data_IF_565736213155
#
_entry.id   IF_565736213155
#
_cell.length_a   1.000
_cell.length_b   1.000
_cell.length_c   1.000
_cell.angle_alpha   90.00
_cell.angle_beta   90.00
_cell.angle_gamma   90.00
#
_symmetry.space_group_name_H-M   'P 1'
#
loop_
_entity.id
_entity.type
_entity.pdbx_description
1 polymer ?
#
# COMPACT_ATOMS: atom_id res chain seq x y z
N UNK A 1 35.73 98.56 24.20
CA UNK A 1 34.46 98.90 24.80
C UNK A 1 33.41 97.73 24.21
N UNK A 2 32.37 96.66 25.17
CA UNK A 2 32.17 96.46 26.17
C UNK A 2 31.92 95.22 26.44
N UNK A 3 31.72 94.84 27.89
CA UNK A 3 31.24 93.70 28.33
C UNK A 3 29.57 92.94 28.13
N UNK A 4 29.96 91.90 28.20
CA UNK A 4 28.75 90.75 28.59
C UNK A 4 28.85 89.95 29.45
N UNK A 5 27.62 89.54 30.69
CA UNK A 5 28.27 88.81 31.83
C UNK A 5 27.51 87.19 31.62
N UNK A 6 28.29 86.58 32.60
CA UNK A 6 27.54 84.92 32.67
C UNK A 6 26.03 84.99 33.38
N UNK A 7 25.65 84.40 33.50
CA UNK A 7 24.56 83.46 34.73
C UNK A 7 24.48 82.00 33.94
N UNK A 8 24.47 81.81 35.27
CA UNK A 8 24.06 80.55 36.13
C UNK A 8 23.26 80.00 35.88
N UNK A 9 22.21 79.37 35.20
CA UNK A 9 20.86 78.37 35.49
C UNK A 9 20.93 77.28 36.26
N UNK A 10 20.45 77.13 37.46
CA UNK A 10 19.99 76.20 38.47
C UNK A 10 19.18 75.27 37.57
N UNK A 11 19.83 73.78 37.97
CA UNK A 11 18.28 72.24 37.88
C UNK A 11 17.80 72.20 38.93
N UNK A 12 16.53 72.38 38.71
CA UNK A 12 15.98 71.78 40.06
C UNK A 12 15.26 70.26 39.49
N UNK A 13 15.79 69.36 40.77
CA UNK A 13 15.44 68.16 40.56
C UNK A 13 13.93 68.17 40.71
N UNK A 14 13.20 67.14 40.17
CA UNK A 14 11.29 67.49 39.73
C UNK A 14 11.53 66.21 40.81
N UNK A 15 10.75 65.72 41.80
CA UNK A 15 10.62 64.50 42.18
C UNK A 15 9.50 63.50 41.71
N UNK A 16 9.77 62.35 41.13
CA UNK A 16 9.30 61.74 40.56
C UNK A 16 8.34 60.70 41.86
N UNK A 17 7.12 60.84 41.73
CA UNK A 17 6.19 60.59 42.81
C UNK A 17 5.42 58.76 41.87
N UNK A 18 6.40 58.10 43.15
CA UNK A 18 5.92 56.50 42.84
C UNK A 18 4.75 56.57 43.34
N UNK A 19 3.78 56.36 42.61
CA UNK A 19 2.66 55.67 42.57
C UNK A 19 2.24 54.75 42.72
N UNK A 20 1.78 54.34 43.74
CA UNK A 20 1.27 52.84 44.03
C UNK A 20 0.34 52.38 43.61
N UNK A 21 0.54 51.57 42.27
CA UNK A 21 -0.10 50.74 41.16
C UNK A 21 -0.79 49.64 42.44
N UNK A 22 -2.39 50.50 42.87
CA UNK A 22 -2.60 48.76 43.27
C UNK A 22 -2.97 47.60 42.38
N UNK A 23 -2.69 46.44 42.81
CA UNK A 23 -2.84 45.00 42.19
C UNK A 23 -3.87 45.10 41.31
N UNK A 24 -3.75 44.97 39.61
CA UNK A 24 -4.52 44.73 39.05
C UNK A 24 -4.47 42.98 39.33
N UNK A 25 -5.90 42.39 40.15
CA UNK A 25 -5.55 40.99 40.09
C UNK A 25 -5.82 40.25 39.14
N UNK A 26 -4.57 40.52 38.03
CA UNK A 26 -5.17 39.76 36.19
C UNK A 26 -4.86 38.23 36.91
N UNK A 27 -5.53 37.31 35.97
CA UNK A 27 -5.70 36.13 36.06
C UNK A 27 -4.40 35.23 36.37
N UNK A 28 -3.20 35.77 35.66
CA UNK A 28 -2.21 35.14 35.83
C UNK A 28 -1.74 34.83 37.07
N UNK A 29 -1.86 36.42 37.90
CA UNK A 29 -1.69 36.39 39.39
C UNK A 29 -2.32 35.56 40.11
N UNK A 30 -4.00 35.80 39.91
CA UNK A 30 -4.20 34.75 40.50
C UNK A 30 -3.98 33.17 40.25
N UNK A 31 -3.43 32.92 39.03
CA UNK A 31 -3.20 31.63 38.90
C UNK A 31 -2.14 30.93 39.51
N UNK A 32 -0.99 32.16 39.88
CA UNK A 32 0.59 31.78 40.15
C UNK A 32 0.12 31.88 41.80
N UNK A 33 -0.33 32.55 42.32
CA UNK A 33 -0.76 32.33 44.07
C UNK A 33 -1.85 31.34 44.39
N UNK A 34 -2.35 30.65 43.31
CA UNK A 34 -3.46 29.47 44.03
C UNK A 34 -2.03 27.76 43.35
N UNK A 35 -1.21 28.60 42.41
CA UNK A 35 -0.29 27.53 42.27
C UNK A 35 0.75 26.79 43.54
N UNK A 36 1.03 28.74 44.09
CA UNK A 36 2.08 28.52 45.67
C UNK A 36 1.55 28.36 46.72
N UNK A 37 -0.16 28.59 46.86
CA UNK A 37 -0.65 28.41 47.97
C UNK A 37 -1.00 26.75 47.47
N UNK A 38 -1.42 26.16 46.73
CA UNK A 38 -1.76 24.47 46.87
C UNK A 38 -0.14 23.54 46.06
N UNK A 39 0.96 24.20 46.55
CA UNK A 39 1.96 24.31 46.10
C UNK A 39 2.37 22.43 46.22
N UNK A 40 1.67 21.48 47.23
CA UNK A 40 1.76 20.25 46.96
C UNK A 40 1.04 19.50 45.36
N UNK A 41 -0.37 19.97 45.77
CA UNK A 41 -0.87 19.08 44.49
C UNK A 41 -0.39 20.14 43.42
N UNK A 42 0.16 20.47 43.32
CA UNK A 42 1.29 21.30 41.87
C UNK A 42 1.93 20.40 41.43
N UNK A 43 3.11 20.28 42.84
CA UNK A 43 3.88 19.17 42.25
C UNK A 43 3.85 18.09 42.20
N UNK A 44 2.44 17.49 42.86
CA UNK A 44 1.75 16.43 42.40
C UNK A 44 1.08 16.16 40.66
N UNK A 45 0.63 17.27 40.73
CA UNK A 45 0.62 17.24 38.87
C UNK A 45 1.90 17.46 37.94
N UNK A 46 2.66 18.27 38.22
CA UNK A 46 4.19 17.86 37.67
C UNK A 46 4.38 16.51 37.83
N UNK A 47 4.70 15.86 39.00
CA UNK A 47 5.23 14.28 38.58
C UNK A 47 4.14 13.29 37.80
N UNK A 48 3.23 13.63 38.07
CA UNK A 48 1.94 12.86 37.07
C UNK A 48 2.84 13.60 35.48
N UNK A 49 2.59 14.35 35.28
CA UNK A 49 2.56 15.10 33.66
C UNK A 49 4.03 14.38 33.25
N UNK A 50 4.70 14.61 34.23
CA UNK A 50 6.65 13.97 33.94
C UNK A 50 6.56 12.30 34.19
N UNK A 51 5.80 11.46 34.86
CA UNK A 51 5.91 10.34 34.51
C UNK A 51 4.67 9.81 33.04
N UNK A 52 3.87 11.02 32.91
CA UNK A 52 2.97 10.59 31.56
C UNK A 52 3.54 10.38 30.68
N UNK A 53 4.34 11.98 30.30
CA UNK A 53 5.01 12.29 29.60
C UNK A 53 6.13 11.17 29.23
N UNK A 54 6.72 10.74 30.55
CA UNK A 54 8.24 9.50 29.86
C UNK A 54 7.44 8.46 29.54
N UNK A 55 6.19 8.09 29.96
CA UNK A 55 5.78 7.23 29.25
C UNK A 55 5.33 6.63 27.82
N UNK A 56 4.63 8.14 27.73
CA UNK A 56 4.27 8.53 26.36
C UNK A 56 6.11 8.38 25.50
N UNK A 57 6.54 9.15 25.87
CA UNK A 57 7.92 9.23 24.90
C UNK A 57 8.94 7.72 24.76
N UNK A 58 8.42 7.12 25.63
CA UNK A 58 8.92 5.93 25.62
C UNK A 58 7.85 4.90 24.72
N UNK A 59 6.66 4.87 24.78
CA UNK A 59 5.35 4.24 23.91
C UNK A 59 5.59 4.59 22.04
N UNK A 60 5.59 6.08 21.93
CA UNK A 60 5.41 6.19 20.52
C UNK A 60 6.58 6.13 19.51
N UNK A 61 5.48 5.54 18.58
CA UNK A 61 6.63 5.10 17.79
C UNK A 61 7.20 5.53 16.80
N UNK A 62 8.59 5.69 17.09
CA UNK A 62 9.68 6.32 15.96
C UNK A 62 9.96 5.69 14.31
N UNK A 63 9.44 7.14 13.53
CA UNK A 63 9.73 6.64 12.16
C UNK A 63 10.67 8.16 11.61
N UNK A 64 11.53 7.62 10.38
CA UNK A 64 12.83 8.29 10.36
C UNK A 64 12.22 9.69 9.32
N UNK A 65 10.81 9.26 8.45
CA UNK A 65 10.37 10.24 8.13
C UNK A 65 8.60 10.26 8.17
N UNK A 66 8.51 11.34 7.49
CA UNK A 66 6.63 11.66 7.58
C UNK A 66 6.52 11.29 6.72
N UNK A 67 5.14 10.83 7.00
CA UNK A 67 3.92 10.26 5.51
C UNK A 67 4.41 11.15 4.16
N UNK A 68 4.47 10.71 3.24
CA UNK A 68 5.02 11.52 2.26
C UNK A 68 3.91 11.06 0.72
N UNK A 69 3.37 9.64 1.32
CA UNK A 69 2.57 8.46 0.55
C UNK A 69 0.92 9.20 0.14
N UNK A 70 1.14 10.30 -1.17
CA UNK A 70 -0.21 10.84 -1.53
C UNK A 70 -1.01 9.13 -1.54
N UNK A 71 -2.25 9.31 -1.16
CA UNK A 71 -3.39 8.00 -1.38
C UNK A 71 -2.97 7.02 -2.80
N UNK A 72 -2.52 6.06 -3.26
CA UNK A 72 -2.85 5.43 -4.19
C UNK A 72 -3.10 4.32 -4.75
N UNK A 73 -4.23 3.86 -5.52
CA UNK A 73 -4.49 2.84 -5.77
C UNK A 73 -4.08 2.58 -6.98
N UNK A 74 -3.71 1.04 -7.13
CA UNK A 74 -3.32 0.62 -8.41
C UNK A 74 -4.20 -0.32 -8.80
N UNK A 75 -4.35 -0.46 -9.93
CA UNK A 75 -4.85 -1.05 -10.79
C UNK A 75 -3.91 -2.02 -12.13
N UNK A 76 -3.92 -3.62 -11.54
CA UNK A 76 -2.94 -4.15 -12.88
C UNK A 76 -4.29 -5.40 -13.34
N UNK A 77 -3.84 -4.84 -14.53
CA UNK A 77 -4.64 -5.89 -15.61
C UNK A 77 -4.10 -6.80 -16.06
N UNK A 78 -4.14 -7.90 -16.56
CA UNK A 78 -3.33 -8.63 -17.23
C UNK A 78 -3.41 -9.40 -19.02
N UNK A 79 -3.50 -9.02 -19.89
CA UNK A 79 -3.61 -8.68 -21.31
C UNK A 79 -2.78 -9.58 -22.40
N UNK A 80 -2.31 -10.66 -21.69
CA UNK A 80 -1.19 -11.78 -22.27
C UNK A 80 -1.70 -11.47 -23.90
N UNK A 81 -0.06 -11.81 -24.64
CA UNK A 81 -0.40 -11.11 -26.06
C UNK A 81 -0.96 -10.54 -26.76
N UNK A 82 -1.46 -9.21 -26.47
CA UNK A 82 -1.64 -8.05 -26.87
C UNK A 82 -0.18 -7.10 -26.79
N UNK A 83 -0.19 -6.13 -28.16
CA UNK A 83 0.73 -5.40 -28.61
C UNK A 83 0.44 -4.16 -27.55
N UNK A 84 1.53 -2.88 -27.21
CA UNK A 84 1.42 -1.99 -26.32
C UNK A 84 -0.04 -1.69 -26.41
N UNK A 85 0.02 -1.18 -27.98
CA UNK A 85 -0.94 -0.01 -28.66
C UNK A 85 -2.57 -0.92 -28.34
N UNK A 86 -2.55 -2.05 -28.40
CA UNK A 86 -3.78 -3.13 -28.20
C UNK A 86 -4.06 -2.88 -26.74
N UNK A 87 -3.36 -3.04 -25.94
CA UNK A 87 -3.00 -2.93 -24.11
C UNK A 87 -4.26 -1.42 -24.14
N UNK A 88 -3.22 -0.39 -25.17
CA UNK A 88 -4.09 0.92 -24.57
C UNK A 88 -5.46 1.29 -25.15
N UNK A 89 -5.56 0.82 -26.32
CA UNK A 89 -7.02 1.04 -26.56
C UNK A 89 -7.72 -0.14 -26.16
N UNK A 90 -7.68 -1.13 -26.08
CA UNK A 90 -8.53 -2.08 -25.19
C UNK A 90 -9.12 -2.06 -24.21
N UNK A 91 -7.26 -2.02 -23.23
CA UNK A 91 -7.71 -2.08 -21.63
C UNK A 91 -7.39 -0.80 -20.88
N UNK A 92 -6.30 -0.26 -21.31
CA UNK A 92 -5.91 0.92 -20.51
C UNK A 92 -6.85 2.41 -20.39
N UNK A 93 -7.35 2.46 -21.68
CA UNK A 93 -8.36 3.40 -22.13
C UNK A 93 -9.50 3.45 -21.48
N UNK A 94 -10.32 2.29 -21.58
CA UNK A 94 -11.69 2.43 -20.87
C UNK A 94 -11.45 2.10 -19.45
N UNK A 95 -10.48 1.51 -19.15
CA UNK A 95 -10.22 1.35 -17.45
C UNK A 95 -9.78 3.33 -16.98
N UNK A 96 -8.71 4.00 -17.42
CA UNK A 96 -8.50 4.97 -17.16
C UNK A 96 -10.09 5.75 -17.16
N UNK A 97 -10.65 5.85 -18.41
CA UNK A 97 -11.88 6.56 -18.67
C UNK A 97 -12.98 6.38 -17.21
N UNK A 98 -13.13 5.12 -17.05
CA UNK A 98 -14.07 4.42 -15.55
C UNK A 98 -13.65 4.94 -14.64
N UNK A 99 -12.53 5.37 -14.35
CA UNK A 99 -12.39 5.74 -12.63
C UNK A 99 -11.67 7.35 -12.58
N UNK A 100 -11.84 7.67 -13.91
CA UNK A 100 -11.60 9.75 -14.24
C UNK A 100 -12.75 9.79 -13.84
N UNK A 101 -12.81 11.09 -13.01
CA UNK A 101 -13.96 11.93 -12.30
C UNK A 101 -15.12 11.23 -11.26
N UNK A 102 -14.07 10.05 -10.62
CA UNK A 102 -14.42 9.08 -9.76
C UNK A 102 -14.58 10.58 -7.93
N UNK A 103 -15.31 10.31 -6.90
CA UNK A 103 -15.17 11.30 -6.36
C UNK A 103 -13.74 11.38 -5.60
N UNK A 104 -13.35 12.59 -5.68
CA UNK A 104 -12.00 12.89 -5.02
C UNK A 104 -11.16 12.30 -5.52
N UNK A 105 -10.84 11.85 -6.68
CA UNK A 105 -9.80 11.58 -8.03
C UNK A 105 -9.09 12.60 -8.03
N UNK A 106 -7.89 13.18 -8.01
CA UNK A 106 -6.96 14.28 -8.00
C UNK A 106 -6.27 13.44 -9.15
N UNK A 107 -5.81 12.81 -9.81
CA UNK A 107 -4.78 12.51 -10.96
C UNK A 107 -5.06 10.68 -11.16
N UNK A 108 -5.36 10.63 -12.73
CA UNK A 108 -4.87 9.30 -13.12
C UNK A 108 -4.28 9.16 -13.92
N UNK A 109 -3.09 8.25 -13.86
CA UNK A 109 -2.25 8.02 -14.44
C UNK A 109 -1.90 6.60 -15.08
N UNK A 110 -1.39 6.55 -16.24
CA UNK A 110 -1.50 4.93 -16.57
C UNK A 110 -0.21 4.27 -17.48
N UNK A 111 0.31 3.40 -17.92
CA UNK A 111 1.18 2.92 -18.41
C UNK A 111 0.87 1.48 -19.11
N UNK A 112 1.10 1.26 -20.63
CA UNK A 112 0.66 -0.17 -20.89
C UNK A 112 2.04 -0.67 -21.58
N UNK A 113 1.76 -1.77 -21.78
CA UNK A 113 3.37 -2.61 -21.68
C UNK A 113 2.96 -3.63 -22.49
N UNK A 114 3.63 -4.27 -23.36
CA UNK A 114 3.11 -5.90 -23.61
C UNK A 114 2.84 -6.84 -22.62
N UNK A 115 1.46 -7.03 -22.73
CA UNK A 115 0.65 -8.00 -22.04
C UNK A 115 0.07 -7.45 -20.68
N UNK A 116 0.38 -5.88 -20.68
CA UNK A 116 0.04 -5.60 -19.03
C UNK A 116 -0.20 -4.40 -19.06
N UNK A 117 -1.47 -3.97 -18.38
CA UNK A 117 -2.11 -2.71 -18.39
C UNK A 117 -1.98 -1.88 -16.76
N UNK A 118 -1.52 -0.73 -16.29
CA UNK A 118 -1.15 -0.62 -15.37
C UNK A 118 -1.40 0.48 -14.87
N UNK A 119 -2.72 0.89 -13.92
CA UNK A 119 -3.33 2.23 -14.09
C UNK A 119 -3.53 2.92 -12.25
N UNK A 120 -2.30 3.92 -12.36
CA UNK A 120 -2.45 4.49 -10.82
C UNK A 120 -3.31 5.78 -11.00
N UNK A 121 -4.08 5.65 -9.75
CA UNK A 121 -5.35 6.26 -9.15
C UNK A 121 -5.02 7.24 -8.31
N UNK A 122 -4.26 8.40 -8.05
CA UNK A 122 -3.99 9.36 -7.08
C UNK A 122 -5.36 10.11 -6.46
N UNK A 123 -5.43 10.11 -5.25
CA UNK A 123 -6.70 10.67 -4.52
C UNK A 123 -5.90 11.88 -3.83
N UNK A 124 -7.28 12.96 -3.09
CA UNK A 124 -6.48 13.88 -2.89
C UNK A 124 -5.45 13.29 -1.45
N UNK A 125 -4.95 14.25 -0.57
CA UNK A 125 -4.41 14.02 0.80
C UNK A 125 -5.24 14.15 1.87
N UNK A 126 -4.91 12.99 2.93
CA UNK A 126 -6.07 12.60 3.73
C UNK A 126 -7.12 11.60 3.55
N UNK A 127 -7.63 11.39 2.26
CA UNK A 127 -7.96 10.56 2.09
C UNK A 127 -8.03 8.92 2.28
N UNK A 128 -8.70 8.39 3.25
CA UNK A 128 -8.72 7.06 3.54
C UNK A 128 -8.89 6.29 2.53
N UNK A 129 -7.35 5.74 2.65
CA UNK A 129 -7.09 4.22 1.51
C UNK A 129 -8.08 3.58 0.82
N UNK A 130 -8.77 2.58 2.27
CA UNK A 130 -9.90 2.00 1.79
C UNK A 130 -11.15 2.50 1.11
N UNK A 131 -11.47 3.60 1.92
CA UNK A 131 -12.44 4.52 1.05
C UNK A 131 -12.30 4.62 -0.32
N UNK A 132 -10.75 4.74 -0.70
CA UNK A 132 -10.55 5.16 -1.80
C UNK A 132 -10.41 3.74 -2.97
N UNK A 133 -9.95 2.61 -2.55
CA UNK A 133 -10.27 1.39 -3.08
C UNK A 133 -11.57 0.83 -3.39
N UNK A 134 -12.89 0.98 -2.63
CA UNK A 134 -13.97 1.09 -2.63
C UNK A 134 -14.38 1.76 -4.07
N UNK A 135 -13.57 2.89 -3.64
CA UNK A 135 -14.82 3.74 -4.77
C UNK A 135 -14.36 3.22 -6.31
N UNK A 136 -12.71 3.10 -6.36
CA UNK A 136 -12.08 2.19 -7.43
C UNK A 136 -12.35 0.76 -7.84
N UNK A 137 -13.04 0.16 -6.81
CA UNK A 137 -13.38 -1.35 -6.87
C UNK A 137 -14.90 -1.40 -7.34
N UNK A 138 -15.63 0.00 -7.10
CA UNK A 138 -16.97 -0.21 -7.66
C UNK A 138 -16.73 0.31 -9.24
N UNK A 139 -16.06 1.06 -9.65
CA UNK A 139 -15.91 1.37 -11.06
C UNK A 139 -15.01 0.49 -12.01
N UNK A 140 -14.32 -0.18 -10.98
CA UNK A 140 -13.55 -1.02 -12.17
C UNK A 140 -14.98 -2.12 -12.32
N UNK A 141 -15.90 -2.59 -11.49
CA UNK A 141 -16.73 -3.80 -11.53
C UNK A 141 -17.57 -3.25 -12.88
N UNK A 142 -18.09 -1.59 -13.15
CA UNK A 142 -18.76 -1.13 -13.90
C UNK A 142 -17.98 -1.35 -15.50
N UNK A 143 -17.12 -1.32 -15.35
CA UNK A 143 -15.66 -1.89 -16.15
C UNK A 143 -15.93 -2.49 -17.29
N UNK A 144 -15.15 -3.58 -16.15
CA UNK A 144 -15.06 -4.98 -16.64
C UNK A 144 -16.03 -5.31 -17.73
N UNK A 145 -17.24 -5.19 -17.79
CA UNK A 145 -17.97 -5.72 -18.89
C UNK A 145 -17.50 -4.98 -20.48
N UNK A 146 -16.34 -4.21 -20.58
CA UNK A 146 -16.18 -3.46 -21.29
C UNK A 146 -14.89 -4.43 -22.02
N UNK A 147 -14.11 -4.95 -21.19
CA UNK A 147 -13.34 -5.57 -21.56
C UNK A 147 -13.06 -6.56 -22.78
N UNK A 148 -12.26 -6.93 -23.38
CA UNK A 148 -12.22 -8.44 -24.33
C UNK A 148 -12.43 -9.66 -23.61
N UNK A 149 -12.85 -10.46 -23.88
CA UNK A 149 -13.30 -11.69 -23.16
C UNK A 149 -11.58 -12.61 -22.91
N UNK A 150 -10.79 -12.71 -23.51
CA UNK A 150 -9.19 -12.74 -23.70
C UNK A 150 -8.65 -12.41 -22.41
N UNK A 151 -9.02 -10.82 -21.99
CA UNK A 151 -8.17 -10.08 -20.64
C UNK A 151 -9.01 -10.25 -19.49
N UNK A 152 -7.59 -10.61 -18.96
CA UNK A 152 -7.95 -10.85 -17.37
C UNK A 152 -8.79 -9.76 -16.66
N UNK A 153 -9.43 -10.29 -15.63
CA UNK A 153 -10.11 -8.59 -14.78
C UNK A 153 -9.30 -8.00 -14.12
N UNK A 154 -9.78 -7.01 -14.36
CA UNK A 154 -8.81 -5.70 -13.50
C UNK A 154 -8.97 -5.97 -12.01
N UNK A 155 -7.69 -6.23 -11.21
CA UNK A 155 -7.24 -6.67 -9.74
C UNK A 155 -6.76 -5.15 -9.20
N UNK A 156 -7.10 -5.02 -7.94
CA UNK A 156 -6.48 -3.86 -7.34
C UNK A 156 -5.27 -4.13 -6.60
N UNK A 157 -3.96 -3.99 -7.29
CA UNK A 157 -2.81 -4.15 -5.67
C UNK A 157 -2.49 -3.84 -4.71
N UNK A 158 -2.12 -4.44 -3.42
CA UNK A 158 -2.08 -4.20 -2.80
C UNK A 158 -1.48 -2.91 -2.13
N UNK A 159 -1.90 -2.41 -1.19
CA UNK A 159 -1.46 -1.47 -0.39
C UNK A 159 -0.01 -0.90 -0.45
N UNK A 160 0.62 0.06 -1.32
CA UNK A 160 1.72 -0.10 -1.35
C UNK A 160 2.24 1.84 -0.78
N UNK A 161 3.64 2.13 -0.52
CA UNK A 161 3.62 3.20 -0.43
C UNK A 161 5.29 3.33 -0.62
N UNK A 162 5.91 4.69 -1.13
CA UNK A 162 6.91 4.61 -1.59
C UNK A 162 7.91 4.75 -1.03
N UNK A 163 7.87 4.47 0.62
CA UNK A 163 8.62 4.36 2.14
C UNK A 163 8.40 2.53 2.20
N UNK A 164 7.67 1.87 1.53
CA UNK A 164 6.85 -0.10 1.87
C UNK A 164 8.24 -0.74 1.30
N UNK A 165 8.82 -0.64 0.80
CA UNK A 165 10.13 -1.30 0.65
C UNK A 165 11.34 -1.06 1.83
N UNK A 166 10.86 -2.55 2.93
CA UNK A 166 11.26 -1.97 4.27
C UNK A 166 12.74 -3.13 4.03
N UNK A 167 12.47 -4.15 3.34
CA UNK A 167 13.30 -5.09 3.39
C UNK A 167 13.55 -6.10 2.01
N UNK A 168 14.90 -6.08 1.22
CA UNK A 168 15.46 -6.68 0.67
C UNK A 168 15.95 -7.86 0.83
N UNK A 169 16.00 -9.18 0.08
CA UNK A 169 16.64 -10.73 0.91
C UNK A 169 17.10 -11.12 -0.76
N UNK A 170 18.31 -11.38 -0.61
CA UNK A 170 18.66 -12.72 -2.16
C UNK A 170 18.53 -13.56 -1.95
N UNK A 171 18.09 -14.12 -2.38
CA UNK A 171 18.11 -15.76 -2.33
C UNK A 171 18.97 -15.95 -3.24
N UNK A 172 20.08 -16.90 -3.07
CA UNK A 172 21.57 -16.94 -4.01
C UNK A 172 21.66 -18.78 -4.28
N UNK A 173 21.65 -18.89 -5.31
CA UNK A 173 22.12 -20.29 -5.69
C UNK A 173 23.03 -20.64 -7.14
N UNK A 174 23.62 -21.52 -7.33
CA UNK A 174 23.90 -22.29 -8.70
C UNK A 174 23.48 -21.55 -9.67
N UNK A 175 23.77 -21.23 -11.01
CA UNK A 175 23.11 -21.17 -11.93
C UNK A 175 22.33 -22.45 -12.49
N UNK A 176 22.88 -24.13 -12.26
CA UNK A 176 21.73 -24.88 -12.53
C UNK A 176 20.88 -25.07 -11.68
N UNK A 177 20.44 -24.27 -10.19
CA UNK A 177 19.63 -24.47 -9.50
C UNK A 177 18.61 -23.25 -9.21
N UNK A 178 18.80 -22.46 -10.15
CA UNK A 178 17.92 -20.97 -10.29
C UNK A 178 16.70 -21.17 -9.93
N UNK A 179 15.82 -22.42 -10.66
CA UNK A 179 14.35 -23.01 -10.77
C UNK A 179 14.29 -23.13 -9.29
N UNK A 180 15.34 -23.97 -8.67
CA UNK A 180 14.70 -24.62 -6.97
C UNK A 180 15.14 -23.25 -6.19
N UNK A 181 15.67 -22.67 -6.10
CA UNK A 181 15.79 -21.02 -5.12
C UNK A 181 14.53 -20.00 -5.78
N UNK A 182 14.14 -20.49 -6.84
CA UNK A 182 12.38 -18.93 -7.53
C UNK A 182 11.53 -20.18 -6.62
N UNK A 183 11.40 -21.58 -6.62
CA UNK A 183 10.51 -22.16 -5.44
C UNK A 183 10.69 -22.31 -4.64
N UNK A 184 11.60 -22.02 -3.58
CA UNK A 184 11.58 -21.62 -2.59
C UNK A 184 10.98 -20.05 -2.20
N UNK A 185 11.58 -19.51 -2.89
CA UNK A 185 11.17 -17.73 -2.64
C UNK A 185 9.50 -17.85 -2.90
N UNK A 186 8.99 -18.55 -3.85
CA UNK A 186 7.33 -18.37 -3.95
C UNK A 186 7.07 -19.01 -2.95
N UNK A 187 7.10 -20.93 -2.94
CA UNK A 187 6.32 -21.37 -1.81
C UNK A 187 6.73 -21.55 -0.49
N UNK A 188 8.03 -21.20 0.37
CA UNK A 188 8.69 -21.39 1.06
C UNK A 188 8.51 -19.99 1.74
N UNK A 189 9.26 -18.90 1.58
CA UNK A 189 9.84 -17.42 1.74
C UNK A 189 8.79 -17.14 1.99
N UNK A 190 8.18 -16.48 0.88
CA UNK A 190 7.10 -15.39 0.31
C UNK A 190 5.87 -15.52 1.34
N UNK A 191 5.16 -17.19 1.85
CA UNK A 191 4.25 -17.27 2.47
C UNK A 191 4.50 -16.81 3.90
N UNK A 192 5.55 -17.58 4.56
CA UNK A 192 6.14 -17.03 6.32
C UNK A 192 6.11 -15.79 5.91
N UNK A 193 6.96 -14.71 4.77
CA UNK A 193 6.85 -13.07 5.39
C UNK A 193 5.64 -12.80 5.09
N UNK A 194 4.27 -13.24 4.28
CA UNK A 194 2.78 -12.64 3.99
C UNK A 194 2.47 -12.55 5.57
N UNK A 195 2.81 -13.83 6.35
CA UNK A 195 2.17 -14.40 7.59
C UNK A 195 2.09 -13.11 8.68
N UNK A 196 3.34 -12.47 8.51
CA UNK A 196 3.71 -11.46 9.42
C UNK A 196 2.92 -10.46 9.75
N UNK A 197 2.66 -9.89 10.86
CA UNK A 197 1.54 -8.35 10.78
C UNK A 197 2.24 -7.77 10.40
N UNK A 198 1.58 -6.86 9.43
CA UNK A 198 2.17 -5.42 9.06
C UNK A 198 2.76 -5.69 7.76
N UNK A 199 2.65 -7.08 7.20
CA UNK A 199 3.46 -7.19 5.84
C UNK A 199 2.03 -6.89 4.61
N UNK A 200 2.12 -6.23 4.07
CA UNK A 200 1.32 -6.09 2.70
C UNK A 200 1.33 -6.49 1.70
N UNK A 201 3.09 -6.76 1.07
CA UNK A 201 3.23 -7.68 -0.27
C UNK A 201 4.54 -7.87 -0.09
N UNK A 202 5.05 -8.86 -0.34
CA UNK A 202 6.23 -9.71 -0.72
C UNK A 202 6.41 -10.34 -2.37
N UNK A 203 7.60 -9.27 -2.99
CA UNK A 203 7.35 -9.50 -4.49
C UNK A 203 8.81 -10.46 -4.70
N UNK A 204 8.51 -11.80 -5.11
CA UNK A 204 9.81 -12.62 -5.79
C UNK A 204 10.18 -12.09 -6.84
N UNK A 205 11.59 -11.33 -6.96
CA UNK A 205 12.03 -11.08 -8.48
C UNK A 205 13.33 -11.78 -8.92
N UNK A 206 13.45 -12.24 -10.35
CA UNK A 206 14.41 -13.14 -10.87
C UNK A 206 13.89 -14.68 -10.79
N UNK A 207 15.34 -15.28 -10.99
CA UNK A 207 15.40 -16.63 -10.99
C UNK A 207 14.29 -17.57 -12.18
N UNK A 208 14.13 -18.66 -12.28
CA UNK A 208 13.64 -19.69 -13.38
C UNK A 208 11.65 -19.81 -12.84
N UNK A 209 11.13 -19.54 -13.17
CA UNK A 209 9.83 -19.97 -12.98
C UNK A 209 9.57 -21.43 -13.10
N UNK A 210 9.28 -22.82 -12.78
CA UNK A 210 8.86 -23.78 -12.96
C UNK A 210 7.57 -24.00 -13.88
N UNK A 211 7.92 -24.19 -14.97
CA UNK A 211 6.62 -24.34 -16.13
C UNK A 211 6.70 -25.73 -17.21
N UNK A 212 5.78 -26.58 -17.37
CA UNK A 212 5.26 -27.27 -18.04
C UNK A 212 4.97 -27.24 -19.16
N UNK A 213 6.18 -27.36 -20.16
CA UNK A 213 5.87 -27.08 -21.96
C UNK A 213 5.41 -27.77 -22.42
N UNK A 214 4.87 -28.15 -23.20
CA UNK A 214 4.32 -29.37 -24.55
C UNK A 214 4.92 -28.65 -25.52
N UNK A 215 6.16 -28.73 -26.24
CA UNK A 215 6.16 -28.85 -27.28
C UNK A 215 6.15 -29.15 -28.20
N UNK A 216 5.07 -28.70 -29.11
CA UNK A 216 4.84 -29.36 -30.43
C UNK A 216 5.39 -29.59 -31.37
N UNK A 217 5.58 -30.70 -32.42
CA UNK A 217 6.11 -30.87 -33.64
C UNK A 217 5.24 -30.72 -35.31
N UNK A 218 5.42 -29.76 -35.36
CA UNK A 218 4.58 -29.59 -36.97
C UNK A 218 4.15 -30.43 -37.72
N UNK A 219 5.47 -31.36 -38.31
CA UNK A 219 5.77 -32.38 -38.87
C UNK A 219 5.03 -33.61 -38.07
N UNK A 220 4.86 -33.42 -37.34
CA UNK A 220 3.89 -34.95 -36.66
C UNK A 220 2.57 -34.89 -36.62
N UNK A 221 1.44 -33.64 -36.25
CA UNK A 221 0.54 -33.04 -36.21
C UNK A 221 -0.13 -33.55 -37.85
N UNK A 222 1.19 -33.27 -38.76
CA UNK A 222 0.41 -33.77 -39.89
C UNK A 222 0.37 -34.79 -40.31
N UNK A 223 1.46 -35.40 -40.06
CA UNK A 223 2.04 -37.43 -40.06
C UNK A 223 0.31 -38.14 -39.79
N UNK A 224 -0.02 -37.80 -38.61
CA UNK A 224 -0.93 -38.28 -37.42
C UNK A 224 -2.41 -37.61 -38.25
N UNK A 225 -2.35 -36.51 -38.85
CA UNK A 225 -3.72 -35.95 -38.81
C UNK A 225 -4.58 -35.13 -37.67
N UNK A 226 -3.36 -34.70 -36.55
CA UNK A 226 -3.90 -33.54 -35.58
C UNK A 226 -3.93 -32.61 -35.76
N UNK A 227 -5.05 -31.67 -35.33
CA UNK A 227 -4.89 -30.17 -35.26
C UNK A 227 -4.36 -29.52 -33.89
N UNK A 228 -3.22 -28.50 -33.91
CA UNK A 228 -3.26 -27.82 -33.10
C UNK A 228 -4.20 -27.43 -31.72
N UNK A 229 -5.67 -27.45 -32.32
CA UNK A 229 -6.57 -27.26 -31.14
C UNK A 229 -7.16 -27.89 -30.81
N UNK A 230 -6.53 -29.76 -31.43
CA UNK A 230 -7.15 -30.69 -30.85
C UNK A 230 -6.22 -31.16 -29.81
N UNK A 231 -4.54 -30.99 -30.12
CA UNK A 231 -3.61 -30.84 -28.80
C UNK A 231 -3.77 -30.75 -27.69
N UNK A 232 -4.45 -28.79 -27.72
CA UNK A 232 -4.90 -27.98 -26.88
C UNK A 232 -5.59 -28.69 -26.10
N UNK A 233 -6.78 -28.73 -26.51
CA UNK A 233 -8.35 -29.66 -26.20
C UNK A 233 -8.03 -30.41 -25.29
N UNK A 234 -7.52 -31.48 -25.94
CA UNK A 234 -6.96 -32.53 -25.13
C UNK A 234 -5.90 -32.11 -23.78
N UNK A 235 -4.71 -31.48 -24.19
CA UNK A 235 -3.96 -31.51 -22.94
C UNK A 235 -4.64 -30.14 -21.64
N UNK A 236 -5.90 -29.55 -22.33
CA UNK A 236 -6.31 -28.71 -21.12
C UNK A 236 -7.76 -29.65 -20.33
N UNK A 237 -8.18 -30.44 -20.97
CA UNK A 237 -8.91 -31.89 -20.27
C UNK A 237 -8.26 -32.48 -19.76
N UNK A 238 -6.87 -33.45 -19.91
CA UNK A 238 -6.15 -34.52 -19.27
C UNK A 238 -5.50 -34.26 -18.19
N UNK A 239 -5.92 -32.77 -16.93
CA UNK A 239 -5.19 -32.30 -16.16
C UNK A 239 -6.45 -32.00 -15.11
N UNK A 240 -7.47 -32.95 -15.16
CA UNK A 240 -8.53 -32.43 -14.23
C UNK A 240 -8.88 -33.94 -13.23
N UNK A 241 -9.50 -32.99 -12.12
CA UNK A 241 -10.00 -34.38 -11.27
C UNK A 241 -11.36 -33.99 -11.30
N UNK A 242 -12.14 -35.10 -11.03
CA UNK A 242 -13.17 -35.61 -11.07
C UNK A 242 -13.98 -36.04 -9.73
N UNK A 243 -14.73 -35.75 -9.67
CA UNK A 243 -16.30 -36.13 -8.36
C UNK A 243 -17.04 -37.48 -8.95
N UNK A 244 -16.85 -38.54 -8.85
CA UNK A 244 -18.11 -39.54 -8.56
C UNK A 244 -18.69 -39.67 -7.56
N UNK A 245 -19.10 -38.82 -6.69
CA UNK A 245 -19.75 -38.06 -5.85
C UNK A 245 -20.08 -39.30 -4.77
N UNK A 246 -21.20 -39.70 -3.72
CA UNK A 246 -20.91 -40.54 -2.82
C UNK A 246 -21.53 -41.90 -3.14
N UNK A 247 -21.24 -42.71 -2.58
CA UNK A 247 -21.35 -44.50 -2.52
C UNK A 247 -21.86 -44.66 -1.62
N UNK A 248 -22.91 -45.23 -1.19
CA UNK A 248 -23.52 -45.87 0.45
C UNK A 248 -23.80 -47.05 0.49
N UNK A 249 -22.89 -47.89 1.55
CA UNK A 249 -22.94 -49.72 1.22
C UNK A 249 -22.83 -49.30 3.32
N UNK A 250 -23.71 -50.36 3.46
CA UNK A 250 -23.69 -51.23 4.75
C UNK A 250 -23.48 -49.66 6.03
N UNK A 251 -23.97 -49.31 5.59
CA UNK A 251 -24.30 -47.99 6.79
C UNK A 251 -23.17 -46.79 6.42
N UNK A 252 -22.07 -46.98 5.94
CA UNK A 252 -21.42 -46.25 5.39
C UNK A 252 -20.84 -44.98 4.30
N UNK A 253 -20.97 -44.08 3.67
CA UNK A 253 -20.95 -42.98 3.08
C UNK A 253 -19.19 -43.23 2.32
N UNK A 254 -19.04 -43.55 1.36
CA UNK A 254 -17.52 -43.58 0.48
C UNK A 254 -17.63 -42.17 -0.37
N UNK A 255 -16.32 -41.21 -0.71
CA UNK A 255 -16.73 -40.58 -1.19
C UNK A 255 -15.67 -41.08 -2.64
N UNK A 256 -16.48 -40.99 -3.80
CA UNK A 256 -15.43 -41.44 -4.85
C UNK A 256 -14.85 -40.43 -5.76
N UNK A 257 -13.65 -40.58 -5.78
CA UNK A 257 -13.12 -39.39 -6.71
C UNK A 257 -12.19 -39.98 -7.70
N UNK A 258 -12.10 -39.43 -8.55
CA UNK A 258 -11.24 -39.74 -10.10
C UNK A 258 -9.91 -38.78 -10.28
N UNK A 259 -8.91 -39.28 -9.86
CA UNK A 259 -7.70 -38.53 -9.89
C UNK A 259 -7.15 -38.15 -10.81
N UNK A 260 -7.19 -37.25 -12.37
CA UNK A 260 -6.76 -37.10 -13.36
C UNK A 260 -5.78 -35.89 -13.77
N UNK A 261 -5.14 -35.41 -12.38
CA UNK A 261 -4.55 -34.33 -12.35
C UNK A 261 -3.03 -34.81 -12.33
N UNK A 262 -1.96 -33.82 -13.23
CA UNK A 262 -0.79 -34.43 -13.68
C UNK A 262 0.14 -34.60 -12.73
N UNK A 263 0.82 -35.52 -11.90
CA UNK A 263 2.01 -35.23 -10.97
C UNK A 263 3.25 -35.52 -11.79
N UNK A 264 3.87 -34.03 -10.84
CA UNK A 264 5.37 -34.10 -11.36
C UNK A 264 5.96 -34.51 -12.04
#
# INVERSE_FOLDING_TARGET
MWRSPTTATRIEASSVNEEGTAPRTGLLDLLVRASLEHRFFTICAAVVLLAGSGWVAATVPVDVFPDLTAPTVTVLTDAHGLAPEEVENLVTFPLETSVNGAAGVRRVRSSSAQGISIVWVDFDWGTDIFRARQIVGERLQLAAGRLPDDVSAPVLAPVSSIMGEILLIGITAPPDRLMEARTAADWTVRPRLLALPGVAQVVPIGGEVRQYQILVHPERLLAYRVGLDEVLAAAAESNRNVSGGIYRSGGREVLIRGLGRARD
#
